data_IF_882954138579
#
_entry.id   IF_882954138579
#
_cell.length_a   1.000
_cell.length_b   1.000
_cell.length_c   1.000
_cell.angle_alpha   90.00
_cell.angle_beta   90.00
_cell.angle_gamma   90.00
#
_symmetry.space_group_name_H-M   'P 1'
#
loop_
_entity.id
_entity.type
_entity.pdbx_description
1 polymer ?
#
# COMPACT_ATOMS: atom_id res chain seq x y z
N UNK A 1 0.52 14.75 3.38
CA UNK A 1 1.06 15.24 2.33
C UNK A 1 0.64 16.51 1.92
N UNK A 2 1.58 16.87 1.03
CA UNK A 2 1.39 18.07 0.06
C UNK A 2 0.10 17.80 -0.76
N UNK A 3 -0.52 19.30 -0.91
CA UNK A 3 -1.81 18.81 -2.42
C UNK A 3 -1.29 19.16 -3.65
N UNK A 4 0.00 19.46 -3.74
CA UNK A 4 1.26 19.39 -4.61
C UNK A 4 1.21 17.46 -5.37
N UNK A 5 1.93 17.00 -4.16
CA UNK A 5 2.18 15.82 -4.11
C UNK A 5 0.72 14.66 -4.92
N UNK A 6 -0.44 14.95 -4.35
CA UNK A 6 -1.89 14.45 -4.34
C UNK A 6 -1.96 15.01 -6.11
N UNK A 7 -1.51 15.76 -6.67
CA UNK A 7 -1.69 15.75 -7.88
C UNK A 7 -1.08 15.54 -8.82
N UNK A 8 0.61 15.28 -8.49
CA UNK A 8 1.76 15.15 -9.50
C UNK A 8 1.33 13.34 -9.51
N UNK A 9 0.93 12.98 -7.89
CA UNK A 9 0.47 11.13 -8.11
C UNK A 9 -0.83 11.03 -8.69
N UNK A 10 -1.94 11.93 -8.86
CA UNK A 10 -2.92 11.21 -9.79
C UNK A 10 -2.44 11.48 -11.28
N UNK A 11 -1.39 12.30 -11.70
CA UNK A 11 -1.19 12.14 -13.13
C UNK A 11 -0.10 10.93 -13.37
N UNK A 12 0.74 10.63 -12.39
CA UNK A 12 1.70 9.45 -12.99
C UNK A 12 1.52 8.28 -12.36
N UNK A 13 0.19 7.49 -11.56
CA UNK A 13 0.30 6.67 -10.68
C UNK A 13 -0.06 5.22 -11.79
N UNK A 14 -0.59 5.82 -12.85
CA UNK A 14 -1.56 4.93 -14.22
C UNK A 14 -0.10 4.47 -14.90
N UNK A 15 1.27 5.29 -15.14
CA UNK A 15 2.31 5.17 -15.78
C UNK A 15 3.43 4.79 -15.37
N UNK A 16 3.53 4.95 -14.06
CA UNK A 16 5.03 5.16 -12.95
C UNK A 16 5.23 3.87 -12.36
N UNK A 17 6.41 3.08 -12.87
CA UNK A 17 7.01 1.88 -12.56
C UNK A 17 6.22 1.04 -11.47
N UNK A 18 6.56 1.93 -10.03
CA UNK A 18 6.66 1.53 -9.10
C UNK A 18 5.41 1.37 -8.39
N UNK A 19 4.04 2.60 -9.10
CA UNK A 19 2.68 1.63 -8.83
C UNK A 19 2.29 1.09 -9.37
N UNK A 20 2.62 1.17 -11.06
CA UNK A 20 1.78 -0.21 -11.63
C UNK A 20 2.29 -1.52 -11.72
N UNK A 21 3.57 -1.58 -11.00
CA UNK A 21 4.68 -3.07 -10.49
C UNK A 21 3.79 -3.34 -9.07
N UNK A 22 3.64 -2.72 -8.55
CA UNK A 22 2.98 -2.73 -7.22
C UNK A 22 1.46 -3.26 -6.67
N UNK A 23 1.02 -2.72 -7.52
CA UNK A 23 -0.59 -2.60 -8.09
C UNK A 23 -0.68 -4.13 -8.64
N UNK A 24 0.33 -4.69 -9.77
CA UNK A 24 0.00 -5.58 -10.33
C UNK A 24 0.50 -6.99 -9.12
N UNK A 25 1.19 -6.76 -8.32
CA UNK A 25 1.41 -7.57 -7.30
C UNK A 25 0.31 -7.64 -5.99
N UNK A 26 0.35 -6.91 -5.85
CA UNK A 26 -1.70 -7.15 -5.41
C UNK A 26 -2.48 -7.55 -5.87
N UNK A 27 -2.34 -7.43 -6.98
CA UNK A 27 -3.50 -7.39 -7.99
C UNK A 27 -3.56 -9.13 -7.48
N UNK A 28 -2.37 -9.89 -7.90
CA UNK A 28 -1.88 -11.42 -7.93
C UNK A 28 -2.20 -11.68 -6.25
N UNK A 29 -1.78 -11.33 -5.31
CA UNK A 29 -2.39 -12.00 -4.30
C UNK A 29 -3.30 -11.85 -3.55
N UNK A 30 -4.50 -10.83 -4.31
CA UNK A 30 -5.32 -10.76 -4.20
C UNK A 30 -5.89 -12.61 -4.96
N UNK A 31 -5.99 -12.40 -5.88
CA UNK A 31 -6.24 -13.75 -7.04
C UNK A 31 -5.57 -14.92 -6.45
N UNK A 32 -4.82 -15.05 -5.92
CA UNK A 32 -3.50 -16.40 -5.63
C UNK A 32 -3.69 -16.88 -4.24
N UNK A 33 -4.03 -15.83 -3.85
CA UNK A 33 -3.98 -15.96 -2.10
C UNK A 33 -5.12 -15.98 -1.22
N UNK A 34 -5.94 -14.62 -1.08
CA UNK A 34 -6.97 -14.48 -0.78
C UNK A 34 -8.16 -15.33 -1.62
N UNK A 35 -8.14 -14.80 -2.59
CA UNK A 35 -9.45 -15.93 -3.76
C UNK A 35 -11.13 -15.48 -2.82
N UNK A 36 -11.09 -13.63 -2.90
CA UNK A 36 -11.94 -13.43 -3.03
C UNK A 36 -13.45 -14.44 -3.81
N UNK A 37 -14.58 -14.01 -2.70
CA UNK A 37 -16.14 -14.48 -3.93
C UNK A 37 -16.37 -13.64 -4.71
N UNK A 38 -17.48 -14.01 -5.25
CA UNK A 38 -18.00 -12.99 -6.10
C UNK A 38 -18.74 -12.04 -5.72
N UNK A 39 -18.69 -10.97 -6.37
CA UNK A 39 -19.21 -9.64 -5.09
C UNK A 39 -18.74 -9.28 -4.01
N UNK A 40 -17.64 -9.86 -3.31
CA UNK A 40 -16.71 -9.66 -2.40
C UNK A 40 -17.29 -8.05 -1.82
N UNK A 41 -17.32 -7.82 -0.89
CA UNK A 41 -17.10 -6.46 -0.47
C UNK A 41 -15.41 -5.72 -0.22
N UNK A 42 -15.12 -5.32 -0.17
CA UNK A 42 -13.60 -4.52 -0.15
C UNK A 42 -13.97 -2.62 0.26
N UNK A 43 -12.64 -2.58 1.08
CA UNK A 43 -12.31 -0.77 1.40
C UNK A 43 -10.81 -1.09 0.88
N UNK A 44 -11.09 -0.10 0.61
CA UNK A 44 -9.39 0.60 0.44
C UNK A 44 -9.34 2.24 1.14
N UNK A 45 -8.23 1.33 2.39
CA UNK A 45 -7.76 2.51 3.11
C UNK A 45 -6.62 3.55 3.10
N UNK A 46 -6.94 4.85 2.86
CA UNK A 46 -6.11 5.25 2.82
C UNK A 46 -5.59 5.63 1.28
N UNK A 47 -6.85 5.22 0.27
CA UNK A 47 -7.74 5.07 -0.79
C UNK A 47 -6.44 6.17 -1.75
N UNK A 48 -6.14 7.32 -1.31
CA UNK A 48 -5.09 8.85 -2.30
C UNK A 48 -6.46 8.69 -3.60
N UNK A 49 -5.86 9.21 -4.55
CA UNK A 49 -6.59 9.65 -5.85
C UNK A 49 -7.10 8.43 -6.52
N UNK A 50 -7.18 7.14 -6.20
CA UNK A 50 -7.83 6.17 -6.79
C UNK A 50 -7.67 5.14 -7.17
N UNK A 51 -6.65 4.79 -7.85
CA UNK A 51 -5.50 4.08 -8.73
C UNK A 51 -5.94 2.56 -8.38
N UNK A 52 -5.62 2.27 -7.14
CA UNK A 52 -6.15 1.10 -6.31
C UNK A 52 -7.67 0.82 -6.35
N UNK A 53 -8.33 1.64 -6.03
CA UNK A 53 -10.00 1.81 -5.67
C UNK A 53 -10.40 1.03 -7.44
N UNK A 54 -9.92 1.97 -8.16
CA UNK A 54 -10.57 1.73 -9.46
C UNK A 54 -10.58 0.56 -9.84
N UNK A 55 -9.25 -0.39 -9.77
CA UNK A 55 -8.84 -1.51 -10.04
C UNK A 55 -9.97 -2.57 -9.38
N UNK A 56 -10.03 -2.23 -7.82
CA UNK A 56 -10.69 -3.18 -6.80
C UNK A 56 -12.15 -2.87 -7.76
N UNK A 57 -12.75 -1.45 -7.92
CA UNK A 57 -13.78 -1.30 -8.05
C UNK A 57 -14.93 -2.12 -9.21
N UNK A 58 -13.65 -2.47 -10.67
CA UNK A 58 -13.42 -2.98 -11.28
C UNK A 58 -14.03 -4.46 -11.54
N UNK A 59 -13.76 -5.26 -10.28
CA UNK A 59 -14.29 -6.49 -9.78
C UNK A 59 -14.98 -6.85 -8.68
N UNK A 60 -14.99 -6.03 -7.98
CA UNK A 60 -15.46 -6.13 -6.64
C UNK A 60 -16.63 -4.99 -6.19
N UNK A 61 -17.42 -5.00 -5.13
CA UNK A 61 -17.74 -3.76 -4.32
C UNK A 61 -17.30 -3.16 -3.77
N UNK A 62 -16.69 -2.30 -4.18
CA UNK A 62 -15.52 -1.58 -3.62
C UNK A 62 -15.63 -0.42 -2.94
N UNK A 63 -14.89 0.41 -1.85
CA UNK A 63 -15.18 1.53 -1.15
C UNK A 63 -13.82 1.93 -0.58
N UNK A 64 -13.73 3.31 -0.68
CA UNK A 64 -12.49 3.69 0.01
C UNK A 64 -12.85 5.21 0.32
N UNK A 65 -11.73 5.15 1.54
CA UNK A 65 -11.55 6.06 2.69
C UNK A 65 -9.99 6.70 2.56
N UNK A 66 -10.31 8.22 2.41
CA UNK A 66 -8.98 8.60 2.54
C UNK A 66 -9.31 9.91 3.45
N UNK A 67 -8.37 10.82 4.27
CA UNK A 67 -8.72 11.90 5.18
C UNK A 67 -8.18 12.98 4.45
N UNK A 68 -7.67 13.00 3.20
CA UNK A 68 -7.47 14.14 2.55
C UNK A 68 -8.97 14.44 1.41
N UNK A 69 -9.37 15.27 1.36
CA UNK A 69 -10.22 15.87 0.80
C UNK A 69 -9.67 15.76 -0.68
N UNK A 70 -8.70 16.42 -1.30
CA UNK A 70 -8.45 16.80 -2.41
C UNK A 70 -8.03 15.18 -2.79
N UNK A 71 -7.23 14.28 -2.16
CA UNK A 71 -7.83 13.08 -3.00
C UNK A 71 -9.04 12.36 -3.03
N UNK A 72 -10.10 12.80 -2.30
CA UNK A 72 -11.56 11.92 -2.52
C UNK A 72 -12.10 13.10 -3.87
N UNK A 73 -11.69 13.93 -4.17
CA UNK A 73 -12.39 14.89 -5.13
C UNK A 73 -11.53 14.70 -6.99
N UNK A 74 -10.23 14.27 -6.64
CA UNK A 74 -9.62 13.40 -7.32
C UNK A 74 -10.56 11.51 -8.04
N UNK A 75 -10.32 11.07 -6.82
CA UNK A 75 -10.75 10.01 -6.97
C UNK A 75 -12.20 9.72 -7.02
N UNK A 76 -13.30 11.44 -6.78
CA UNK A 76 -14.75 11.39 -7.85
C UNK A 76 -14.19 11.91 -9.23
N UNK A 77 -13.51 12.17 -9.66
CA UNK A 77 -13.05 12.92 -10.82
C UNK A 77 -12.79 11.55 -11.66
N UNK A 78 -12.34 10.31 -11.52
CA UNK A 78 -12.58 8.64 -11.87
C UNK A 78 -13.77 8.05 -11.71
N UNK A 79 -14.19 8.88 -11.25
CA UNK A 79 -15.99 8.10 -11.21
C UNK A 79 -16.43 7.20 -9.89
N UNK A 80 -15.36 7.33 -9.48
CA UNK A 80 -15.71 6.57 -7.82
C UNK A 80 -15.87 6.99 -7.08
N UNK A 81 -17.56 6.84 -7.25
CA UNK A 81 -18.64 7.99 -5.91
C UNK A 81 -18.90 7.33 -4.41
N UNK A 82 -18.14 6.15 -4.57
CA UNK A 82 -17.81 5.11 -3.32
C UNK A 82 -16.87 5.39 -2.21
N UNK A 83 -15.87 6.33 -2.41
CA UNK A 83 -14.76 6.88 -2.04
C UNK A 83 -15.00 7.82 -1.31
N UNK A 84 -15.18 8.08 -0.30
CA UNK A 84 -14.93 9.31 1.33
C UNK A 84 -14.41 9.63 2.02
N UNK A 85 -14.27 11.17 2.30
CA UNK A 85 -13.39 11.88 3.20
C UNK A 85 -13.18 11.56 4.62
N UNK A 86 -13.13 10.99 5.14
CA UNK A 86 -13.28 10.22 6.73
C UNK A 86 -12.18 9.39 6.95
N UNK A 87 -11.59 9.17 8.60
CA UNK A 87 -11.23 8.23 8.78
C UNK A 87 -11.90 6.79 9.22
N UNK A 88 -11.12 5.72 9.38
CA UNK A 88 -12.51 4.51 9.99
C UNK A 88 -13.04 4.35 10.92
N UNK A 89 -12.91 5.47 11.94
CA UNK A 89 -13.89 5.90 12.88
C UNK A 89 -15.42 6.71 12.15
N UNK A 90 -15.14 6.92 11.55
CA UNK A 90 -15.54 8.04 10.65
C UNK A 90 -16.59 7.61 9.83
N UNK A 91 -16.36 6.55 9.25
CA UNK A 91 -16.81 5.57 8.12
C UNK A 91 -18.30 5.81 8.24
N UNK A 92 -19.17 6.12 6.68
CA UNK A 92 -20.85 6.42 7.10
C UNK A 92 -21.36 5.08 7.19
N UNK A 93 -20.70 4.25 6.91
CA UNK A 93 -21.57 2.54 6.48
C UNK A 93 -20.55 2.15 7.89
N UNK A 94 -21.13 2.47 9.16
CA UNK A 94 -20.90 1.13 10.29
C UNK A 94 -21.10 -0.15 10.69
N UNK A 95 -22.02 0.18 9.67
CA UNK A 95 -22.96 -1.43 9.54
C UNK A 95 -22.24 -2.69 8.49
N UNK A 96 -21.29 -1.81 7.58
CA UNK A 96 -20.28 -2.48 6.66
C UNK A 96 -19.96 -4.17 7.44
N UNK A 97 -19.58 -4.65 6.62
CA UNK A 97 -18.63 -5.58 6.89
C UNK A 97 -18.07 -6.23 5.56
N UNK A 98 -16.46 -6.34 5.59
CA UNK A 98 -15.81 -6.20 4.60
C UNK A 98 -14.80 -7.71 4.46
N UNK A 99 -14.57 -8.34 3.21
CA UNK A 99 -14.25 -9.70 3.22
C UNK A 99 -12.17 -9.13 2.86
N UNK A 100 -12.03 -7.95 2.62
CA UNK A 100 -11.13 -7.55 2.35
C UNK A 100 -10.54 -6.08 2.98
N UNK A 101 -9.80 -5.71 3.82
CA UNK A 101 -9.59 -4.49 3.49
C UNK A 101 -7.83 -4.49 3.38
N UNK A 102 -7.51 -3.24 2.40
CA UNK A 102 -6.27 -2.83 1.89
C UNK A 102 -5.98 -1.82 2.77
N UNK A 103 -4.77 -1.60 3.02
CA UNK A 103 -3.90 -0.83 3.14
C UNK A 103 -2.53 -0.26 3.32
N UNK A 104 -2.34 0.21 2.05
CA UNK A 104 -1.15 0.33 0.98
C UNK A 104 -0.36 1.37 1.49
N UNK A 105 0.57 1.25 2.30
CA UNK A 105 1.29 2.34 2.18
C UNK A 105 0.70 3.34 3.08
N UNK A 106 -0.12 3.12 4.43
CA UNK A 106 -1.37 3.92 5.69
C UNK A 106 -0.38 4.19 6.30
N UNK A 107 -0.49 2.74 7.47
CA UNK A 107 0.25 2.87 8.99
C UNK A 107 1.30 4.02 9.08
N UNK A 108 2.19 3.68 8.46
CA UNK A 108 3.56 4.56 8.09
C UNK A 108 3.31 6.13 8.20
N UNK A 109 2.22 6.77 7.73
CA UNK A 109 1.51 7.89 8.08
C UNK A 109 0.72 8.32 9.00
N UNK A 110 0.46 7.17 9.98
CA UNK A 110 -0.47 7.65 11.21
C UNK A 110 0.39 7.73 12.77
N UNK A 111 0.06 8.49 13.50
CA UNK A 111 0.56 8.30 14.90
C UNK A 111 0.18 6.80 15.74
N UNK A 112 -1.13 6.31 15.72
CA UNK A 112 -2.03 5.59 16.13
C UNK A 112 -2.07 4.13 15.05
N UNK A 113 -1.05 3.95 14.63
CA UNK A 113 -1.05 2.38 13.75
C UNK A 113 -1.92 1.06 14.12
N UNK A 114 -2.28 1.18 15.75
CA UNK A 114 -2.46 0.71 16.34
C UNK A 114 -4.09 0.46 16.31
N UNK A 115 -4.52 1.86 16.77
CA UNK A 115 -6.04 2.04 16.58
C UNK A 115 -6.45 2.30 14.63
N UNK A 116 -5.92 2.33 13.85
CA UNK A 116 -6.55 2.22 12.34
C UNK A 116 -6.39 0.52 12.39
N UNK A 117 -5.35 -0.12 12.76
CA UNK A 117 -5.84 -1.29 12.33
C UNK A 117 -6.52 -1.94 12.79
N UNK A 118 -6.87 -1.52 14.57
CA UNK A 118 -8.12 -2.34 15.55
C UNK A 118 -9.44 -2.11 14.42
N UNK A 119 -9.42 -0.93 14.36
CA UNK A 119 -10.93 -0.73 13.95
C UNK A 119 -10.73 -0.94 12.04
N UNK A 120 -9.46 -1.35 11.35
CA UNK A 120 -9.21 -2.98 10.37
C UNK A 120 -10.25 -3.57 10.57
N UNK A 121 -9.81 -4.30 11.61
CA UNK A 121 -10.11 -5.31 12.12
C UNK A 121 -11.59 -5.41 12.86
N UNK A 122 -12.48 -4.96 13.12
CA UNK A 122 -13.38 -4.13 13.38
C UNK A 122 -14.27 -4.58 12.15
N UNK A 123 -13.92 -3.72 11.23
CA UNK A 123 -14.57 -3.76 9.87
C UNK A 123 -14.66 -4.97 9.15
N UNK A 124 -13.74 -5.89 9.06
CA UNK A 124 -13.43 -6.84 8.49
C UNK A 124 -14.79 -8.22 9.25
N UNK A 125 -15.37 -8.90 8.40
CA UNK A 125 -16.04 -10.24 8.72
C UNK A 125 -14.92 -11.37 9.42
N UNK A 126 -15.71 -12.08 10.22
CA UNK A 126 -14.96 -13.26 10.61
C UNK A 126 -14.56 -13.94 9.29
N UNK A 127 -13.04 -14.30 9.68
CA UNK A 127 -12.55 -15.09 8.46
C UNK A 127 -11.95 -13.89 7.27
N UNK A 128 -12.61 -12.74 7.46
CA UNK A 128 -11.65 -11.66 6.31
C UNK A 128 -10.68 -11.51 6.33
N UNK A 129 -10.31 -11.19 5.38
CA UNK A 129 -8.40 -10.64 5.10
C UNK A 129 -8.10 -9.09 5.43
N UNK A 130 -6.88 -8.55 5.86
CA UNK A 130 -5.94 -7.07 5.67
C UNK A 130 -4.59 -7.84 4.99
N UNK A 131 -4.94 -6.86 3.46
CA UNK A 131 -3.82 -7.09 2.46
C UNK A 131 -2.61 -5.46 3.32
N UNK A 132 -1.48 -5.63 4.43
CA UNK A 132 -1.25 -4.03 4.58
C UNK A 132 0.37 -4.48 3.85
N UNK A 133 0.92 -3.34 3.02
CA UNK A 133 2.19 -3.03 2.75
C UNK A 133 2.65 -1.71 3.59
N UNK A 134 3.62 -1.73 3.73
CA UNK A 134 4.59 -0.83 4.25
C UNK A 134 6.12 -0.79 3.72
N UNK A 135 6.40 0.98 4.24
CA UNK A 135 8.00 0.49 4.03
C UNK A 135 8.81 -0.04 4.72
N UNK A 136 10.16 -1.07 3.97
CA UNK A 136 11.01 -1.36 5.14
C UNK A 136 12.33 -0.69 5.29
N UNK A 137 12.80 -1.09 7.03
CA UNK A 137 14.10 -0.43 7.20
C UNK A 137 13.94 0.30 7.96
N UNK A 138 14.07 1.08 9.19
CA UNK A 138 14.23 2.33 9.79
C UNK A 138 15.68 2.78 9.40
N UNK A 139 16.85 2.49 8.68
CA UNK A 139 17.94 2.48 8.49
C UNK A 139 18.06 3.31 6.92
N UNK A 140 17.04 3.24 6.24
CA UNK A 140 16.77 3.95 4.93
C UNK A 140 15.98 4.74 4.78
N UNK A 141 16.03 5.27 5.61
CA UNK A 141 14.81 6.88 6.09
C UNK A 141 15.46 8.00 5.31
N UNK A 142 15.16 8.54 4.72
CA UNK A 142 15.44 9.33 3.33
C UNK A 142 14.71 10.78 3.24
N UNK A 143 14.72 11.84 2.47
CA UNK A 143 14.04 12.82 2.04
C UNK A 143 12.77 12.03 1.87
N UNK A 144 12.76 11.37 0.90
CA UNK A 144 11.46 10.58 0.53
C UNK A 144 10.21 10.35 1.72
N UNK A 145 10.83 10.29 2.97
CA UNK A 145 9.81 9.99 3.98
C UNK A 145 9.62 11.24 4.47
N UNK A 146 10.26 11.99 4.37
CA UNK A 146 9.99 13.61 5.36
C UNK A 146 9.17 13.82 4.08
N UNK A 147 9.43 13.88 3.19
CA UNK A 147 8.39 14.48 1.77
C UNK A 147 6.55 13.73 2.11
N UNK A 148 7.38 12.73 2.40
CA UNK A 148 5.69 12.00 2.32
C UNK A 148 4.60 12.17 3.78
N UNK A 149 5.46 12.51 4.93
CA UNK A 149 5.36 12.74 5.76
C UNK A 149 5.22 11.30 6.51
N UNK A 150 5.93 10.00 6.56
CA UNK A 150 5.99 9.66 7.23
C UNK A 150 6.65 9.72 8.92
N UNK A 151 5.90 8.60 9.33
CA UNK A 151 6.67 8.49 10.96
C UNK A 151 7.20 7.64 11.34
N UNK A 152 7.45 6.30 10.81
CA UNK A 152 8.02 5.08 10.79
C UNK A 152 8.49 4.49 9.45
N UNK A 153 9.31 3.60 9.46
CA UNK A 153 9.37 2.33 8.60
C UNK A 153 9.57 1.36 9.47
N UNK A 154 9.06 0.25 9.15
CA UNK A 154 8.85 -1.58 9.86
C UNK A 154 10.07 -2.30 9.37
N UNK A 155 10.31 -3.16 10.38
CA UNK A 155 10.69 -4.82 9.93
C UNK A 155 9.79 -5.32 10.38
N UNK A 156 9.99 -6.66 9.78
CA UNK A 156 9.18 -7.71 9.93
C UNK A 156 8.47 -8.24 11.25
N UNK A 157 9.13 -8.13 12.29
CA UNK A 157 9.10 -8.87 13.68
C UNK A 157 8.04 -7.25 14.38
N UNK A 158 8.34 -6.18 14.05
CA UNK A 158 7.58 -5.03 14.25
C UNK A 158 6.53 -5.04 13.78
N UNK A 159 6.22 -5.01 12.42
CA UNK A 159 4.64 -5.14 11.61
C UNK A 159 3.93 -6.45 12.37
N UNK A 160 4.49 -7.75 12.44
CA UNK A 160 4.20 -8.40 13.12
C UNK A 160 3.50 -8.39 14.53
N UNK A 161 4.32 -7.82 15.37
CA UNK A 161 3.63 -7.34 16.63
C UNK A 161 2.63 -6.39 16.60
N UNK A 162 2.36 -5.64 15.84
CA UNK A 162 1.62 -4.73 15.55
C UNK A 162 0.22 -5.14 15.01
N UNK A 163 0.22 -6.23 14.34
CA UNK A 163 -0.88 -6.70 13.66
C UNK A 163 -1.39 -7.67 14.37
N UNK A 164 -0.86 -8.47 15.19
CA UNK A 164 -1.12 -9.50 16.38
C UNK A 164 -1.57 -8.76 17.95
N UNK A 165 -1.26 -8.01 17.60
CA UNK A 165 -1.51 -6.84 19.40
C UNK A 165 -2.89 -6.32 18.70
N UNK A 166 -3.16 -6.67 17.72
CA UNK A 166 -4.61 -5.63 17.40
C UNK A 166 -5.79 -7.18 17.05
N UNK A 167 -5.53 -8.14 17.16
CA UNK A 167 -6.49 -9.00 17.21
C UNK A 167 -5.91 -10.11 15.23
N UNK A 168 -5.21 -9.86 14.94
CA UNK A 168 -5.35 -10.20 13.67
C UNK A 168 -4.03 -11.66 13.96
N UNK A 169 -4.60 -12.89 12.89
CA UNK A 169 -4.13 -13.57 12.65
C UNK A 169 -2.47 -13.65 11.54
N UNK A 170 -1.39 -13.29 11.64
CA UNK A 170 -0.44 -13.07 10.45
C UNK A 170 -0.35 -14.39 9.41
N UNK A 171 -0.64 -14.30 8.12
CA UNK A 171 -0.48 -15.95 7.40
C UNK A 171 0.22 -15.66 6.76
N UNK A 172 1.09 -14.38 6.44
CA UNK A 172 1.98 -14.07 5.56
C UNK A 172 2.60 -13.21 5.62
N UNK A 173 3.91 -12.76 5.84
CA UNK A 173 5.33 -11.54 5.43
C UNK A 173 5.84 -11.93 4.83
N UNK A 174 6.31 -11.56 4.04
CA UNK A 174 7.00 -11.29 2.87
C UNK A 174 7.88 -9.53 2.66
N UNK A 175 8.86 -9.80 2.55
CA UNK A 175 9.27 -8.11 1.61
C UNK A 175 9.03 -8.70 0.37
N UNK A 176 9.03 -7.58 0.04
CA UNK A 176 8.82 -7.47 -1.84
C UNK A 176 9.82 -5.98 -2.14
N UNK A 177 9.98 -5.57 -3.85
CA UNK A 177 10.83 -4.96 -3.85
C UNK A 177 11.87 -5.52 -3.80
N UNK A 178 12.88 -6.70 -3.84
CA UNK A 178 13.69 -7.69 -3.46
C UNK A 178 14.88 -7.18 -4.81
N UNK A 179 14.66 -7.03 -5.86
CA UNK A 179 15.21 -7.28 -6.50
C UNK A 179 16.34 -6.34 -7.22
N UNK A 180 15.14 -4.97 -7.05
CA UNK A 180 16.07 -3.35 -6.96
C UNK A 180 16.52 -2.89 -5.63
N UNK A 181 15.85 -3.81 -4.70
CA UNK A 181 16.52 -3.57 -3.01
C UNK A 181 17.88 -3.28 -3.60
N UNK A 182 19.38 -3.85 -3.94
CA UNK A 182 20.59 -4.04 -3.83
C UNK A 182 20.69 -2.14 -4.79
N UNK A 183 20.61 -1.95 -6.03
CA UNK A 183 20.36 -1.11 -6.22
C UNK A 183 20.12 0.57 -5.58
N UNK A 184 19.18 0.45 -4.94
CA UNK A 184 18.12 1.19 -4.19
C UNK A 184 19.10 1.75 -2.93
N UNK A 185 19.84 0.60 -2.47
CA UNK A 185 20.39 0.48 -1.37
C UNK A 185 22.20 0.80 -1.87
N UNK A 186 22.74 0.98 -3.23
CA UNK A 186 23.45 2.05 -3.48
C UNK A 186 23.63 3.18 -3.60
N UNK A 187 22.15 3.62 -4.19
CA UNK A 187 22.13 4.99 -4.44
C UNK A 187 21.26 5.55 -2.99
N UNK A 188 21.18 5.38 -2.03
CA UNK A 188 20.70 5.44 -1.05
C UNK A 188 21.91 5.74 -0.22
N UNK A 189 23.18 4.77 -0.30
CA UNK A 189 24.19 5.04 0.36
C UNK A 189 25.39 6.21 -0.57
N UNK A 190 24.83 6.46 -1.96
CA UNK A 190 25.91 7.40 -2.59
C UNK A 190 25.37 8.79 -2.31
N UNK A 191 23.95 8.88 -1.84
CA UNK A 191 23.10 10.31 -1.33
C UNK A 191 23.70 10.37 -0.24
N UNK A 192 23.79 9.43 0.56
CA UNK A 192 24.29 9.62 2.34
C UNK A 192 25.56 10.28 2.06
N UNK A 193 26.53 9.53 1.41
CA UNK A 193 28.05 10.15 1.35
C UNK A 193 28.48 11.04 0.34
N UNK A 194 28.02 10.80 -0.25
CA UNK A 194 27.98 12.27 -1.47
C UNK A 194 27.14 13.54 -1.06
N UNK A 195 26.38 13.31 -0.47
CA UNK A 195 25.39 14.30 -0.37
C UNK A 195 24.58 15.03 -2.06
N UNK A 196 24.82 13.57 -2.77
CA UNK A 196 23.84 14.14 -4.06
C UNK A 196 22.56 13.73 -4.13
N UNK A 197 21.73 13.77 -3.13
CA UNK A 197 20.18 13.62 -3.36
C UNK A 197 19.66 13.37 -4.77
N UNK A 198 18.40 12.66 -5.22
CA UNK A 198 18.10 12.87 -6.38
C UNK A 198 16.41 13.55 -5.78
N UNK A 199 15.89 14.75 -6.24
CA UNK A 199 14.16 14.94 -6.04
C UNK A 199 13.10 13.78 -5.76
N UNK A 200 13.35 14.31 -4.20
CA UNK A 200 12.12 13.17 -3.55
C UNK A 200 11.12 12.91 -4.26
N UNK A 201 10.59 14.03 -5.02
CA UNK A 201 9.06 14.18 -5.67
C UNK A 201 9.14 12.37 -6.73
N UNK A 202 8.03 12.45 -6.73
CA UNK A 202 7.83 11.01 -7.87
C UNK A 202 7.91 12.11 -9.65
N UNK A 203 8.59 11.20 -10.09
CA UNK A 203 8.52 11.63 -11.34
C UNK A 203 9.01 10.03 -12.64
N UNK A 204 7.93 10.17 -13.70
CA UNK A 204 8.32 9.32 -14.41
C UNK A 204 9.66 9.37 -15.13
N UNK A 205 10.37 7.93 -15.18
CA UNK A 205 11.67 7.68 -15.85
C UNK A 205 11.16 7.48 -16.99
N UNK A 206 12.43 8.28 -18.29
CA UNK A 206 12.13 7.55 -19.35
C UNK A 206 11.49 6.40 -20.03
N UNK A 207 10.64 6.63 -21.09
CA UNK A 207 9.94 5.22 -21.16
C UNK A 207 10.82 3.63 -21.31
N UNK A 208 11.95 3.66 -21.63
CA UNK A 208 12.59 2.16 -22.07
C UNK A 208 13.08 2.30 -20.32
N UNK A 209 13.20 2.65 -19.22
CA UNK A 209 13.44 2.71 -18.19
C UNK A 209 12.53 2.32 -17.19
N UNK A 210 11.28 2.99 -17.60
CA UNK A 210 10.20 2.95 -16.57
C UNK A 210 9.64 1.78 -17.11
N UNK A 211 9.91 0.98 -18.49
CA UNK A 211 8.90 -0.20 -18.46
C UNK A 211 9.83 -1.21 -18.34
N UNK A 212 11.33 -1.19 -18.02
CA UNK A 212 12.18 -2.38 -18.07
C UNK A 212 11.76 -2.12 -16.01
N UNK A 213 12.05 -1.42 -15.45
CA UNK A 213 11.52 -0.87 -14.01
C UNK A 213 10.33 -2.12 -13.73
N UNK A 214 9.07 -1.58 -14.21
CA UNK A 214 7.82 -1.76 -14.06
C UNK A 214 7.70 -3.51 -14.32
N UNK A 215 8.63 -4.35 -15.80
CA UNK A 215 9.00 -5.49 -15.84
C UNK A 215 9.57 -6.44 -14.42
N UNK A 216 10.60 -5.63 -14.09
CA UNK A 216 11.19 -6.23 -13.74
C UNK A 216 10.44 -6.25 -11.92
N UNK A 217 10.13 -5.42 -11.18
CA UNK A 217 9.65 -5.12 -10.17
C UNK A 217 7.81 -5.91 -10.13
N UNK A 218 7.71 -6.33 -11.43
CA UNK A 218 6.46 -6.55 -11.25
C UNK A 218 6.34 -8.49 -11.56
N UNK A 219 7.46 -8.58 -12.06
CA UNK A 219 7.71 -9.95 -12.07
C UNK A 219 8.26 -10.81 -10.43
N UNK A 220 8.18 -9.98 -9.41
CA UNK A 220 8.06 -10.74 -8.14
C UNK A 220 7.10 -11.09 -7.89
N UNK A 221 5.67 -11.08 -8.48
CA UNK A 221 4.67 -11.62 -8.36
C UNK A 221 4.74 -13.03 -8.24
N UNK A 222 6.16 -13.30 -8.84
CA UNK A 222 5.77 -15.31 -9.14
C UNK A 222 6.88 -15.66 -8.31
N UNK A 223 7.46 -14.93 -7.52
CA UNK A 223 8.41 -15.31 -6.53
C UNK A 223 7.59 -15.33 -4.87
N UNK A 224 6.90 -14.13 -5.30
CA UNK A 224 5.85 -14.44 -4.00
C UNK A 224 5.07 -15.05 -3.79
N UNK A 225 4.38 -15.94 -5.21
CA UNK A 225 3.33 -16.81 -4.93
C UNK A 225 4.22 -18.30 -4.14
N UNK A 226 5.29 -18.46 -3.90
CA UNK A 226 5.94 -19.75 -3.51
C UNK A 226 6.77 -18.81 -2.19
N UNK A 227 7.46 -18.39 -2.42
CA UNK A 227 8.53 -17.55 -1.68
C UNK A 227 8.19 -16.38 -0.53
N UNK A 228 8.57 -16.63 0.95
CA UNK A 228 8.49 -15.63 1.27
C UNK A 228 9.84 -14.71 1.07
N UNK A 229 10.14 -13.43 0.72
CA UNK A 229 11.15 -13.19 0.25
C UNK A 229 12.16 -12.16 1.16
N UNK A 230 13.30 -12.15 2.34
CA UNK A 230 14.04 -12.59 3.00
C UNK A 230 14.35 -10.98 2.95
N UNK A 231 14.82 -9.84 2.29
CA UNK A 231 14.56 -8.53 1.49
C UNK A 231 14.37 -8.05 0.73
N UNK A 232 13.76 -6.66 0.97
CA UNK A 232 13.14 -6.01 -0.02
C UNK A 232 12.85 -4.58 0.67
N UNK A 233 12.52 -3.04 0.20
CA UNK A 233 12.09 -2.20 0.33
C UNK A 233 10.96 -1.89 0.89
N UNK A 234 10.30 -3.05 0.82
CA UNK A 234 9.01 -2.62 1.39
C UNK A 234 8.63 -4.14 2.09
N UNK A 235 7.58 -4.39 3.10
CA UNK A 235 6.92 -5.04 3.14
C UNK A 235 5.92 -5.69 2.59
N UNK A 236 5.02 -6.48 2.44
CA UNK A 236 3.96 -7.30 2.23
C UNK A 236 3.52 -8.21 3.14
N UNK A 237 2.42 -7.92 4.49
CA UNK A 237 1.71 -8.10 5.15
C UNK A 237 -0.12 -8.96 4.84
N UNK A 238 0.16 -10.44 5.01
CA UNK A 238 -1.56 -10.97 4.76
C UNK A 238 -2.00 -11.28 6.02
N UNK A 239 -3.01 -10.53 6.53
CA UNK A 239 -3.29 -11.09 8.01
C UNK A 239 -4.96 -11.07 7.87
N UNK A 240 -5.33 -11.65 8.81
CA UNK A 240 -6.82 -12.40 8.85
C UNK A 240 -7.36 -12.08 9.98
N UNK A 241 -8.80 -11.91 9.96
CA UNK A 241 -9.64 -11.65 11.36
C UNK A 241 -9.94 -13.31 11.57
N UNK A 242 -9.73 -13.48 12.94
CA UNK A 242 -10.10 -15.09 13.37
C UNK A 242 -11.97 -14.98 12.51
N UNK A 243 -12.20 -16.17 12.93
CA UNK A 243 -13.60 -17.02 12.49
C UNK A 243 -14.29 -16.45 13.69
#
# INVERSE_FOLDING_TARGET
MEEVFYRTVYEIEKTHWWCVARQRIVEDVIDRRIKLPPRARVLDVGCGSGAVLEALSARFEAYGTDTSRLAIDLSHQRGLTNAFCCTLETFPHPEFRFDLITLLDVIEHVDDDLGVLKEAHRYLKPGGWALVTVPAYEFLWGPHDVVNHHKRRYARPGLRRVLEATGFEVRRLSYFNTILFPAALVAWAAERLLGVGADPRPSVPPAPLNSLLTAVFSSEKYLLRGLALPYGLSILALARRPP
#
